data_IF_701572228539
#
_entry.id   IF_701572228539
#
_cell.length_a   1.000
_cell.length_b   1.000
_cell.length_c   1.000
_cell.angle_alpha   90.00
_cell.angle_beta   90.00
_cell.angle_gamma   90.00
#
_symmetry.space_group_name_H-M   'P 1'
#
loop_
_entity.id
_entity.type
_entity.pdbx_description
1 polymer ?
#
# COMPACT_ATOMS: atom_id res chain seq x y z
N UNK A 1 -4.88 -21.75 -11.85
CA UNK A 1 -3.84 -20.71 -11.15
C UNK A 1 -3.33 -20.93 -12.69
N UNK A 2 -2.90 -19.69 -13.44
CA UNK A 2 -2.77 -19.78 -14.40
C UNK A 2 -0.91 -19.20 -14.44
N UNK A 3 0.01 -19.60 -14.62
CA UNK A 3 1.20 -19.25 -13.95
C UNK A 3 1.65 -18.11 -14.89
N UNK A 4 1.50 -17.12 -14.64
CA UNK A 4 2.27 -15.82 -15.03
C UNK A 4 3.56 -15.58 -15.36
N UNK A 5 4.27 -16.32 -16.41
CA UNK A 5 5.52 -15.59 -16.62
C UNK A 5 6.06 -14.68 -17.35
N UNK A 6 6.51 -13.98 -16.16
CA UNK A 6 7.18 -12.55 -16.84
C UNK A 6 8.28 -12.40 -17.94
N UNK A 7 8.52 -11.98 -18.67
CA UNK A 7 10.01 -12.16 -18.88
C UNK A 7 10.99 -10.91 -18.39
N UNK A 8 12.19 -11.33 -17.92
CA UNK A 8 12.91 -10.15 -17.64
C UNK A 8 13.00 -9.96 -15.92
N UNK A 9 12.11 -10.65 -15.41
CA UNK A 9 11.93 -10.39 -13.87
C UNK A 9 13.57 -11.12 -13.23
N UNK A 10 13.75 -10.17 -12.22
CA UNK A 10 14.74 -10.24 -11.37
C UNK A 10 15.42 -12.27 -10.95
N UNK A 11 15.57 -13.03 -11.04
CA UNK A 11 16.03 -14.61 -10.61
C UNK A 11 15.50 -14.17 -9.19
N UNK A 12 15.99 -13.78 -7.99
CA UNK A 12 15.76 -13.81 -6.87
C UNK A 12 14.01 -13.41 -6.30
N UNK A 13 13.72 -12.90 -7.32
CA UNK A 13 12.04 -12.67 -6.89
C UNK A 13 11.01 -13.71 -6.63
N UNK A 14 10.03 -13.78 -5.72
CA UNK A 14 9.22 -14.74 -5.72
C UNK A 14 8.01 -14.07 -5.82
N UNK A 15 7.53 -14.43 -6.98
CA UNK A 15 6.27 -13.65 -7.38
C UNK A 15 5.49 -14.32 -7.30
N UNK A 16 3.62 -13.52 -6.47
CA UNK A 16 2.59 -14.48 -6.50
C UNK A 16 1.84 -12.96 -6.61
N UNK A 17 0.54 -13.40 -7.69
CA UNK A 17 -1.19 -12.70 -7.65
C UNK A 17 -1.88 -13.24 -6.82
N UNK A 18 -2.35 -12.34 -5.70
CA UNK A 18 -3.21 -12.49 -5.07
C UNK A 18 -4.50 -11.54 -5.67
N UNK A 19 -6.43 -11.91 -5.93
CA UNK A 19 -7.40 -11.69 -6.29
C UNK A 19 -8.15 -11.34 -5.05
N UNK A 20 -8.71 -10.51 -4.25
CA UNK A 20 -9.43 -10.56 -3.02
C UNK A 20 -10.74 -9.71 -2.98
N UNK A 21 -11.33 -10.42 -2.17
CA UNK A 21 -13.08 -9.17 -2.37
C UNK A 21 -14.07 -9.52 -3.38
N UNK A 22 -15.09 -8.86 -3.67
CA UNK A 22 -15.93 -9.44 -4.67
C UNK A 22 -15.54 -8.72 -5.68
N UNK A 23 -14.71 -7.60 -5.78
CA UNK A 23 -14.32 -6.68 -7.02
C UNK A 23 -13.13 -7.50 -7.81
N UNK A 24 -12.48 -8.12 -6.81
CA UNK A 24 -11.63 -9.16 -7.22
C UNK A 24 -9.94 -8.42 -7.69
N UNK A 25 -10.51 -7.63 -6.92
CA UNK A 25 -8.50 -6.72 -6.93
C UNK A 25 -7.31 -7.37 -6.65
N UNK A 26 -6.79 -7.18 -7.65
CA UNK A 26 -5.43 -7.93 -7.81
C UNK A 26 -4.12 -7.32 -7.16
N UNK A 27 -3.81 -8.40 -6.23
CA UNK A 27 -2.54 -7.61 -5.39
C UNK A 27 -1.27 -8.41 -5.71
N UNK A 28 -0.24 -7.88 -6.41
CA UNK A 28 0.94 -8.59 -7.22
C UNK A 28 1.94 -8.62 -5.47
N UNK A 29 2.31 -9.80 -5.34
CA UNK A 29 3.20 -9.79 -3.89
C UNK A 29 4.63 -10.23 -4.07
N UNK A 30 5.76 -10.24 -3.95
CA UNK A 30 6.92 -9.95 -4.48
C UNK A 30 8.24 -10.53 -3.12
N UNK A 31 8.25 -11.44 -2.80
CA UNK A 31 9.43 -11.52 -1.67
C UNK A 31 10.66 -11.77 -2.58
N UNK A 32 12.01 -11.47 -1.57
CA UNK A 32 13.34 -10.97 -2.48
C UNK A 32 12.92 -9.79 -2.79
N UNK A 33 12.45 -8.63 -2.25
CA UNK A 33 12.39 -7.73 -4.03
C UNK A 33 13.77 -6.86 -3.98
N UNK A 34 14.68 -6.57 -3.11
CA UNK A 34 16.09 -6.35 -3.47
C UNK A 34 17.00 -7.54 -2.95
N UNK A 35 18.33 -7.45 -3.68
CA UNK A 35 19.28 -8.43 -3.36
C UNK A 35 19.50 -7.95 -1.82
N UNK A 36 19.94 -6.49 -1.61
CA UNK A 36 20.68 -6.40 -0.26
C UNK A 36 19.60 -5.36 0.15
N UNK A 37 18.54 -6.00 1.05
CA UNK A 37 17.60 -5.26 2.11
C UNK A 37 18.19 -4.37 2.76
N UNK A 38 19.26 -4.92 3.78
CA UNK A 38 20.10 -4.16 4.51
C UNK A 38 20.81 -3.13 4.35
N UNK A 39 21.35 -3.02 2.87
CA UNK A 39 21.70 -1.55 2.56
C UNK A 39 20.41 -0.58 2.55
N UNK A 40 19.23 -1.00 2.26
CA UNK A 40 17.91 -0.06 2.40
C UNK A 40 17.83 0.30 4.08
N UNK A 41 17.65 -0.29 4.60
CA UNK A 41 17.75 -0.13 6.10
C UNK A 41 18.71 0.72 7.03
N UNK A 42 20.26 0.45 6.16
CA UNK A 42 21.38 1.21 6.49
C UNK A 42 21.35 2.85 6.10
N UNK A 43 21.03 2.41 4.39
CA UNK A 43 20.72 3.64 3.80
C UNK A 43 19.45 4.59 4.96
N UNK A 44 18.45 3.94 5.01
CA UNK A 44 17.05 4.94 5.94
C UNK A 44 17.91 5.48 7.26
N UNK A 45 18.67 4.33 8.08
CA UNK A 45 19.18 4.96 9.52
C UNK A 45 20.30 6.44 9.21
N UNK A 46 20.64 6.72 7.96
CA UNK A 46 21.42 8.00 7.72
C UNK A 46 21.20 8.92 7.46
N UNK A 47 19.16 8.65 6.96
CA UNK A 47 18.48 9.94 6.98
C UNK A 47 17.29 10.67 7.58
N UNK A 48 17.60 12.32 7.78
CA UNK A 48 16.74 13.23 8.79
C UNK A 48 15.23 12.91 8.54
N UNK A 49 14.60 11.65 9.32
CA UNK A 49 13.15 11.54 9.00
C UNK A 49 12.33 13.14 10.14
N UNK A 50 11.09 13.51 9.22
CA UNK A 50 10.46 13.90 9.93
C UNK A 50 8.70 13.77 9.10
N UNK A 51 7.96 14.35 10.08
CA UNK A 51 6.44 14.71 9.58
C UNK A 51 6.40 15.05 8.05
N UNK A 52 5.68 13.79 7.23
CA UNK A 52 5.38 14.56 6.10
C UNK A 52 3.51 14.19 5.70
N UNK A 53 2.80 15.06 5.56
CA UNK A 53 1.64 14.96 5.08
C UNK A 53 0.93 14.70 6.44
N UNK A 54 -0.60 14.56 6.40
CA UNK A 54 -1.62 14.54 7.37
C UNK A 54 -1.95 12.96 7.15
N UNK A 55 -2.38 12.41 6.71
CA UNK A 55 -2.68 10.73 6.57
C UNK A 55 -1.58 10.22 6.74
N UNK A 56 -0.47 10.29 7.12
CA UNK A 56 0.94 9.09 7.48
C UNK A 56 0.83 9.69 8.94
N UNK A 57 0.78 7.87 9.81
CA UNK A 57 0.83 8.10 10.80
C UNK A 57 2.17 7.97 11.77
N UNK A 58 3.00 8.60 11.51
CA UNK A 58 4.49 8.73 11.82
C UNK A 58 5.69 9.60 10.71
N UNK A 59 6.87 9.42 10.91
CA UNK A 59 7.98 10.28 10.12
C UNK A 59 8.06 9.57 8.72
N UNK A 60 8.65 10.29 7.75
CA UNK A 60 9.38 10.09 6.33
C UNK A 60 10.19 10.74 6.26
N UNK A 61 11.38 10.08 5.51
CA UNK A 61 12.35 10.34 4.02
C UNK A 61 12.68 10.49 3.12
N UNK A 62 12.75 11.06 2.33
CA UNK A 62 12.66 11.13 0.67
C UNK A 62 13.57 9.96 0.34
N UNK A 63 12.94 9.14 -0.73
CA UNK A 63 13.78 7.97 -1.15
C UNK A 63 14.17 8.82 -2.17
N UNK A 64 15.75 8.83 -3.15
CA UNK A 64 15.56 9.14 -4.31
C UNK A 64 15.58 8.20 -5.81
N UNK A 65 15.08 9.19 -6.76
CA UNK A 65 14.13 8.12 -7.31
C UNK A 65 15.06 7.52 -8.41
N UNK A 66 16.20 7.93 -8.58
CA UNK A 66 17.49 6.99 -9.18
C UNK A 66 17.56 5.53 -8.63
N UNK A 67 16.99 5.59 -7.34
CA UNK A 67 17.59 4.34 -6.78
C UNK A 67 16.37 3.16 -7.13
N UNK A 68 14.93 3.78 -7.65
CA UNK A 68 14.22 2.87 -7.78
C UNK A 68 13.98 2.49 -9.51
N UNK A 69 14.43 3.07 -10.55
CA UNK A 69 14.44 2.96 -11.75
C UNK A 69 14.57 1.56 -12.27
N UNK A 70 15.85 0.74 -11.27
CA UNK A 70 16.47 -0.74 -12.27
C UNK A 70 14.64 -1.51 -11.43
N UNK A 71 14.47 -0.61 -10.39
CA UNK A 71 13.00 -1.48 -9.45
C UNK A 71 11.75 -2.01 -10.45
N UNK A 72 11.55 -1.15 -10.72
CA UNK A 72 10.75 -0.38 -12.10
C UNK A 72 10.52 -0.56 -13.57
N UNK A 73 11.90 -1.22 -14.03
CA UNK A 73 12.04 -1.40 -15.10
C UNK A 73 11.95 -2.87 -14.89
N UNK A 74 11.99 -3.74 -13.95
CA UNK A 74 11.54 -5.16 -13.58
C UNK A 74 10.26 -5.33 -13.30
N UNK A 75 9.18 -4.10 -12.76
CA UNK A 75 8.14 -4.05 -12.43
C UNK A 75 7.51 -3.93 -13.80
N UNK A 76 7.97 -3.02 -14.94
CA UNK A 76 7.48 -2.95 -16.02
C UNK A 76 6.42 -4.48 -16.49
N UNK A 77 6.98 -5.33 -17.16
CA UNK A 77 6.33 -6.18 -17.67
C UNK A 77 4.78 -7.35 -16.68
N UNK A 78 5.16 -7.06 -15.33
CA UNK A 78 4.69 -7.46 -14.51
C UNK A 78 3.28 -6.36 -14.23
N UNK A 79 3.17 -4.80 -14.15
CA UNK A 79 2.41 -3.47 -14.01
C UNK A 79 1.40 -3.80 -15.34
N UNK A 80 2.31 -4.14 -16.77
CA UNK A 80 1.64 -4.29 -17.86
C UNK A 80 0.72 -6.11 -17.55
N UNK A 81 1.12 -6.59 -17.38
CA UNK A 81 0.36 -8.13 -17.41
C UNK A 81 -0.60 -7.65 -16.22
N UNK A 82 -0.51 -7.74 -15.23
CA UNK A 82 -1.77 -7.56 -13.89
C UNK A 82 -2.56 -6.53 -13.82
N UNK A 83 -1.64 -5.02 -13.91
CA UNK A 83 -2.85 -3.76 -14.16
C UNK A 83 -3.22 -3.51 -15.36
N UNK A 84 -2.40 -3.98 -16.85
CA UNK A 84 -2.86 -3.13 -17.82
C UNK A 84 -2.49 -1.69 -18.04
N UNK A 85 -0.94 -1.74 -17.17
CA UNK A 85 -0.40 0.08 -16.87
C UNK A 85 1.20 -0.48 -17.88
N UNK A 86 1.36 1.24 -18.66
CA UNK A 86 3.14 0.85 -18.62
C UNK A 86 3.66 2.39 -18.79
N UNK A 87 4.41 2.63 -18.69
CA UNK A 87 5.29 3.26 -18.69
C UNK A 87 5.14 4.39 -17.30
N UNK A 88 5.57 3.22 -15.89
CA UNK A 88 5.35 3.51 -14.40
C UNK A 88 6.17 4.43 -14.36
N UNK A 89 6.34 5.49 -13.73
CA UNK A 89 6.97 6.85 -13.40
C UNK A 89 6.63 6.93 -11.89
N UNK A 90 7.69 6.76 -10.75
CA UNK A 90 7.11 7.82 -10.22
C UNK A 90 7.03 8.83 -9.21
N UNK A 91 5.52 8.74 -8.91
CA UNK A 91 5.32 10.17 -8.26
C UNK A 91 5.95 10.63 -7.19
N UNK A 92 6.10 9.81 -6.11
CA UNK A 92 6.43 10.18 -4.73
C UNK A 92 7.18 8.93 -4.07
N UNK A 93 8.11 9.13 -3.58
CA UNK A 93 8.70 7.55 -3.05
C UNK A 93 9.50 8.20 -1.44
N UNK A 94 8.64 7.05 -0.66
CA UNK A 94 9.18 7.67 1.18
C UNK A 94 9.57 6.51 1.97
N UNK A 95 10.81 6.58 2.66
CA UNK A 95 11.26 5.27 3.70
C UNK A 95 10.29 6.41 4.80
N UNK A 96 9.42 5.19 5.47
CA UNK A 96 8.19 5.47 5.89
C UNK A 96 8.69 5.05 7.46
N UNK A 97 8.02 5.49 8.64
CA UNK A 97 8.18 4.86 9.99
C UNK A 97 7.15 5.22 10.60
N UNK A 98 6.64 4.28 11.55
CA UNK A 98 4.72 4.80 11.73
C UNK A 98 5.45 4.90 13.57
N UNK A 99 5.19 5.88 13.63
CA UNK A 99 5.96 6.27 15.16
C UNK A 99 4.53 7.05 15.79
N UNK A 100 3.26 7.29 15.39
CA UNK A 100 2.04 7.54 16.28
C UNK A 100 1.18 6.69 16.81
N UNK A 101 1.62 6.65 17.97
CA UNK A 101 1.10 5.72 18.77
C UNK A 101 -0.87 5.60 18.49
N UNK A 102 -1.43 4.71 18.96
CA UNK A 102 -3.07 4.44 18.54
C UNK A 102 -3.53 5.80 19.40
N UNK A 103 -3.61 6.10 20.35
CA UNK A 103 -4.10 7.33 21.42
C UNK A 103 -4.24 8.15 20.61
N UNK A 104 -3.32 8.87 20.02
CA UNK A 104 -2.59 10.40 19.44
C UNK A 104 -3.10 9.76 17.93
N UNK A 105 -3.54 8.89 17.15
CA UNK A 105 -4.13 8.96 15.66
C UNK A 105 -5.52 10.07 15.46
N UNK A 106 -4.95 10.63 14.25
CA UNK A 106 -6.12 11.60 13.51
C UNK A 106 -7.45 10.94 13.40
N UNK A 107 -8.58 11.42 13.59
CA UNK A 107 -9.79 10.20 12.84
C UNK A 107 -9.67 9.88 11.66
N UNK A 108 -9.04 10.42 10.70
CA UNK A 108 -8.34 9.91 9.22
C UNK A 108 -7.46 8.33 9.00
N UNK A 109 -6.97 8.64 10.45
CA UNK A 109 -5.77 7.55 9.99
C UNK A 109 -6.30 6.24 11.02
N UNK A 110 -7.75 6.09 11.62
CA UNK A 110 -8.38 5.25 12.27
C UNK A 110 -9.48 4.25 11.21
N UNK A 111 -9.27 4.87 10.16
CA UNK A 111 -10.16 4.35 8.82
C UNK A 111 -9.47 3.64 7.30
N UNK A 112 -10.00 2.70 7.17
CA UNK A 112 -9.74 2.59 5.68
C UNK A 112 -9.69 3.70 4.66
N UNK A 113 -8.37 3.96 3.57
CA UNK A 113 -8.67 4.87 2.97
C UNK A 113 -7.86 4.68 1.27
N UNK A 114 -7.78 5.67 0.51
CA UNK A 114 -7.70 5.32 -1.21
C UNK A 114 -6.00 6.19 -0.91
N UNK A 115 -5.63 6.18 -1.42
CA UNK A 115 -4.02 7.15 -1.94
C UNK A 115 -4.75 8.35 -3.19
N UNK A 116 -5.30 7.31 -3.88
CA UNK A 116 -5.94 8.61 -4.87
C UNK A 116 -6.96 7.41 -5.75
N UNK A 117 -7.55 8.32 -6.88
CA UNK A 117 -8.73 7.78 -7.05
C UNK A 117 -8.61 7.25 -8.41
N UNK A 118 -7.27 7.83 -9.27
CA UNK A 118 -7.13 7.56 -10.34
C UNK A 118 -6.87 6.05 -10.80
N UNK A 119 -7.48 5.11 -12.22
CA UNK A 119 -7.33 3.69 -12.16
C UNK A 119 -6.13 3.38 -12.76
N UNK A 120 -5.03 4.23 -12.73
CA UNK A 120 -3.79 4.55 -13.80
C UNK A 120 -2.31 4.60 -12.07
N UNK A 121 -2.86 4.76 -11.08
CA UNK A 121 -2.17 4.95 -9.91
C UNK A 121 -1.89 3.93 -9.06
N UNK A 122 -0.54 3.43 -9.08
CA UNK A 122 -0.34 1.97 -8.34
C UNK A 122 0.48 3.07 -6.82
N UNK A 123 0.39 1.74 -5.76
CA UNK A 123 1.04 1.93 -4.57
C UNK A 123 1.80 0.90 -4.73
N UNK A 124 3.32 1.06 -4.37
CA UNK A 124 3.87 0.22 -4.31
C UNK A 124 4.70 -0.04 -2.88
N UNK A 125 4.37 -0.92 -1.90
CA UNK A 125 4.77 -0.90 -0.05
C UNK A 125 5.79 -2.12 -0.14
N UNK A 126 7.03 -1.55 0.03
CA UNK A 126 8.29 -2.62 0.46
C UNK A 126 8.24 -2.55 1.80
N UNK A 127 8.83 -3.97 2.31
CA UNK A 127 8.82 -4.34 3.79
C UNK A 127 10.12 -4.02 4.20
N UNK A 128 10.37 -3.30 5.00
CA UNK A 128 11.95 -3.54 5.82
C UNK A 128 11.77 -3.76 7.24
N UNK A 129 10.59 -3.63 7.60
CA UNK A 129 10.72 -4.29 9.29
C UNK A 129 11.33 -5.83 9.56
N UNK A 130 11.65 -5.65 10.71
CA UNK A 130 11.63 -7.33 11.39
C UNK A 130 10.20 -8.01 11.93
N UNK A 131 9.43 -7.40 12.24
CA UNK A 131 8.48 -7.92 12.77
C UNK A 131 7.35 -7.89 12.02
N UNK A 132 7.08 -9.01 11.49
CA UNK A 132 6.40 -9.52 10.56
C UNK A 132 4.89 -9.78 11.22
N UNK A 133 4.13 -9.74 12.01
CA UNK A 133 2.93 -9.70 12.45
C UNK A 133 2.15 -8.67 11.67
N UNK A 134 2.75 -7.68 11.10
CA UNK A 134 1.98 -6.73 10.75
C UNK A 134 1.67 -6.73 9.08
N UNK A 135 1.65 -5.71 8.29
CA UNK A 135 1.01 -5.55 7.05
C UNK A 135 0.17 -4.49 6.88
N UNK A 136 -0.43 -4.99 5.31
CA UNK A 136 -1.48 -3.68 4.73
C UNK A 136 -3.33 -4.72 4.97
N UNK A 137 -3.82 -4.56 5.18
CA UNK A 137 -5.40 -5.07 4.96
C UNK A 137 -6.04 -4.27 4.22
N UNK A 138 -7.04 -4.69 2.90
CA UNK A 138 -7.61 -4.18 2.43
C UNK A 138 -9.06 -4.70 3.24
N UNK A 139 -9.98 -3.24 2.61
CA UNK A 139 -11.12 -3.52 2.78
C UNK A 139 -12.31 -3.02 1.85
N UNK A 140 -13.66 -3.53 2.44
CA UNK A 140 -14.92 -3.01 1.88
C UNK A 140 -15.45 -2.09 2.69
N UNK A 141 -16.39 -1.04 2.29
CA UNK A 141 -16.84 -0.18 2.57
C UNK A 141 -18.41 -0.94 3.09
N UNK A 142 -19.17 -1.14 4.06
CA UNK A 142 -20.62 -1.79 4.50
C UNK A 142 -21.36 -1.31 3.48
N UNK A 143 -21.95 -0.68 3.34
CA UNK A 143 -22.67 1.02 3.14
C UNK A 143 -23.07 0.95 2.06
N UNK A 144 -22.03 0.65 0.98
CA UNK A 144 -21.42 0.88 -0.47
C UNK A 144 -21.38 -0.36 -1.03
N UNK A 145 -20.79 -1.13 -0.34
CA UNK A 145 -20.29 -2.17 -0.87
C UNK A 145 -19.03 -2.23 -1.71
N UNK A 146 -18.43 -1.28 -1.93
CA UNK A 146 -17.27 -0.59 -2.68
C UNK A 146 -16.07 -0.89 -1.95
N UNK A 147 -14.90 -1.52 -2.72
CA UNK A 147 -13.72 -1.89 -2.47
C UNK A 147 -12.72 -1.41 -3.06
N UNK A 148 -13.21 -0.58 -3.93
CA UNK A 148 -12.22 0.31 -4.93
C UNK A 148 -12.86 1.98 -4.55
N UNK A 149 -12.36 3.10 -4.88
CA UNK A 149 -13.43 4.22 -4.69
C UNK A 149 -12.25 4.88 -6.27
N UNK A 150 -13.14 5.01 -7.54
CA UNK A 150 -12.48 5.92 -8.39
C UNK A 150 -13.43 7.37 -8.42
N UNK A 151 -13.39 8.23 -9.29
CA UNK A 151 -13.74 9.43 -9.57
C UNK A 151 -15.14 9.30 -9.54
N UNK A 152 -15.90 8.00 -9.58
CA UNK A 152 -17.75 8.56 -9.97
C UNK A 152 -17.94 8.01 -8.39
N UNK A 153 -16.94 7.40 -7.89
CA UNK A 153 -17.21 6.61 -6.83
C UNK A 153 -17.49 7.41 -5.29
N UNK A 154 -16.29 8.59 -5.44
CA UNK A 154 -15.86 9.04 -4.59
C UNK A 154 -17.19 10.23 -3.48
N UNK A 155 -17.52 10.84 -4.54
CA UNK A 155 -18.78 11.67 -3.60
C UNK A 155 -19.91 10.52 -3.06
N UNK A 156 -20.55 9.61 -3.77
CA UNK A 156 -20.92 9.03 -2.79
C UNK A 156 -20.80 8.31 -1.55
N UNK A 157 -19.37 7.60 -1.77
CA UNK A 157 -18.76 7.11 -0.58
C UNK A 157 -18.70 8.09 0.23
N UNK A 158 -17.99 9.21 -0.37
CA UNK A 158 -18.12 9.97 1.13
C UNK A 158 -19.38 10.68 1.87
N UNK A 159 -20.30 10.56 1.06
CA UNK A 159 -21.84 11.09 1.88
C UNK A 159 -22.24 9.87 2.45
N UNK A 160 -21.88 8.82 2.03
CA UNK A 160 -22.62 7.11 2.82
C UNK A 160 -21.31 7.25 4.31
N UNK A 161 -20.30 7.23 3.78
CA UNK A 161 -19.41 7.61 5.17
C UNK A 161 -19.98 8.43 5.98
N UNK A 162 -20.32 9.54 5.48
CA UNK A 162 -20.56 10.52 6.73
C UNK A 162 -21.63 10.81 7.33
N UNK A 163 -23.00 9.76 6.70
CA UNK A 163 -24.29 9.18 7.19
C UNK A 163 -23.66 7.97 8.54
N UNK A 164 -22.95 6.91 7.88
CA UNK A 164 -22.26 6.00 8.90
C UNK A 164 -21.95 6.14 10.11
N UNK A 165 -20.93 7.35 9.94
CA UNK A 165 -19.78 8.08 11.18
C UNK A 165 -21.55 8.80 12.18
N UNK A 166 -22.26 9.65 11.56
CA UNK A 166 -23.41 10.56 12.10
C UNK A 166 -23.92 9.45 13.02
N UNK A 167 -24.37 8.31 12.46
CA UNK A 167 -25.22 7.19 12.54
C UNK A 167 -24.33 5.75 14.23
N UNK A 168 -23.28 5.54 13.75
CA UNK A 168 -22.32 5.04 14.51
C UNK A 168 -21.18 5.58 15.68
N UNK A 169 -21.31 6.93 15.38
CA UNK A 169 -19.94 7.76 15.78
C UNK A 169 -18.68 7.58 15.48
N UNK A 170 -17.30 8.07 15.46
CA UNK A 170 -16.05 7.87 15.11
C UNK A 170 -15.75 6.71 15.38
N UNK A 171 -14.70 5.74 14.75
CA UNK A 171 -13.90 4.93 15.16
C UNK A 171 -13.22 5.17 17.10
N UNK A 172 -13.08 4.42 17.77
CA UNK A 172 -12.38 4.71 18.56
C UNK A 172 -10.69 4.99 18.26
N UNK A 173 -9.72 5.96 19.18
CA UNK A 173 -8.58 5.93 18.88
C UNK A 173 -7.51 4.29 19.13
N UNK A 174 -7.46 4.16 17.12
CA UNK A 174 -6.83 2.84 17.45
C UNK A 174 -6.58 2.39 15.38
N UNK A 175 -5.62 1.77 15.17
CA UNK A 175 -5.08 1.18 14.00
C UNK A 175 -6.34 0.06 13.64
N UNK A 176 -7.02 0.00 12.76
CA UNK A 176 -8.22 -0.76 12.24
C UNK A 176 -7.45 -2.20 12.62
N UNK A 177 -8.07 -2.92 12.66
CA UNK A 177 -8.12 -4.53 12.97
C UNK A 177 -9.04 -4.99 12.52
N UNK A 178 -9.08 -6.02 11.57
CA UNK A 178 -10.46 -6.73 11.14
C UNK A 178 -11.56 -6.11 10.90
N UNK A 179 -12.72 -6.62 10.70
CA UNK A 179 -14.19 -6.24 10.83
C UNK A 179 -14.46 -5.14 11.86
N UNK A 180 -15.15 -4.17 11.26
CA UNK A 180 -15.94 -2.66 11.95
C UNK A 180 -17.00 -2.87 11.47
N UNK A 181 -18.16 -2.02 12.35
CA UNK A 181 -19.45 -1.98 11.70
C UNK A 181 -19.40 -1.32 10.60
N UNK A 182 -18.37 -0.56 10.20
CA UNK A 182 -18.51 0.28 8.37
C UNK A 182 -17.68 -0.56 7.53
N UNK A 183 -16.50 -1.27 8.09
CA UNK A 183 -16.09 -1.93 7.07
C UNK A 183 -15.37 -3.30 7.33
N UNK A 184 -15.53 -3.99 5.99
CA UNK A 184 -15.06 -5.44 5.96
C UNK A 184 -13.48 -5.83 5.69
N UNK A 185 -13.17 -6.85 6.20
CA UNK A 185 -11.60 -6.61 6.12
C UNK A 185 -11.76 -7.68 4.78
N UNK A 186 -11.24 -7.57 3.54
CA UNK A 186 -11.89 -8.52 2.82
C UNK A 186 -9.97 -8.85 2.37
N UNK A 187 -9.27 -8.59 2.75
CA UNK A 187 -7.99 -9.56 2.47
C UNK A 187 -6.41 -8.98 3.56
N UNK A 188 -5.58 -9.60 3.74
CA UNK A 188 -4.56 -9.32 4.21
C UNK A 188 -3.14 -9.42 3.83
N UNK A 189 -2.19 -9.08 3.71
CA UNK A 189 -1.00 -9.70 3.30
C UNK A 189 0.34 -8.51 4.78
N UNK A 190 0.62 -10.11 4.40
CA UNK A 190 1.77 -10.13 6.14
C UNK A 190 2.88 -9.17 5.29
N UNK A 191 3.31 -8.43 6.12
CA UNK A 191 4.42 -7.25 5.91
C UNK A 191 5.76 -8.08 6.33
N UNK A 192 6.24 -9.42 5.78
CA UNK A 192 7.27 -10.11 5.80
C UNK A 192 8.31 -8.97 5.30
N UNK A 193 10.11 -9.56 6.00
CA UNK A 193 10.94 -8.57 5.56
C UNK A 193 11.33 -8.97 4.26
N UNK A 194 11.74 -7.60 3.61
CA UNK A 194 11.99 -7.42 1.81
C UNK A 194 10.49 -8.26 1.18
N UNK A 195 9.57 -7.78 1.23
CA UNK A 195 8.94 -8.61 0.57
C UNK A 195 8.09 -7.22 0.01
N UNK A 196 7.55 -6.89 -1.27
CA UNK A 196 6.85 -5.84 -1.68
C UNK A 196 5.52 -6.15 -2.55
N UNK A 197 4.65 -5.33 -2.12
CA UNK A 197 3.34 -5.40 -2.75
C UNK A 197 3.16 -4.41 -3.68
N UNK A 198 2.37 -4.49 -4.60
CA UNK A 198 1.88 -3.72 -5.68
C UNK A 198 0.63 -3.67 -5.76
N UNK A 199 -0.23 -3.05 -5.85
CA UNK A 199 -1.67 -2.69 -5.98
C UNK A 199 -2.10 -1.36 -6.15
N UNK A 200 -3.16 -1.03 -6.95
CA UNK A 200 -3.92 0.39 -7.11
C UNK A 200 -4.30 0.92 -6.40
N UNK A 201 -3.88 2.08 -5.77
CA UNK A 201 -3.75 3.43 -5.10
C UNK A 201 -5.48 3.45 -4.62
N UNK A 202 -6.77 3.22 -5.94
CA UNK A 202 -8.24 3.46 -5.37
C UNK A 202 -8.20 2.06 -4.48
N UNK A 203 -7.76 1.28 -4.32
CA UNK A 203 -8.41 0.16 -3.14
C UNK A 203 -8.28 0.74 -1.51
N UNK A 204 -9.43 0.34 -1.06
CA UNK A 204 -9.33 0.88 0.31
C UNK A 204 -9.05 -0.22 1.07
N UNK A 205 -7.68 0.64 1.77
CA UNK A 205 -6.98 -0.23 3.01
C UNK A 205 -5.56 0.67 3.66
N UNK A 206 -5.51 0.09 4.69
CA UNK A 206 -4.79 0.49 5.98
C UNK A 206 -3.60 -0.45 6.17
N UNK A 207 -2.59 0.28 6.76
CA UNK A 207 -1.43 -0.69 7.51
C UNK A 207 -2.39 -1.64 8.78
N UNK A 208 -1.97 -2.57 8.63
CA UNK A 208 -1.94 -3.92 9.73
C UNK A 208 -0.83 -3.58 10.42
N UNK A 209 -1.55 -2.94 11.72
CA UNK A 209 -0.43 -2.30 13.06
C UNK A 209 -1.03 -3.68 14.08
N UNK A 210 0.23 -4.65 14.66
CA UNK A 210 -0.19 -5.14 15.92
C UNK A 210 -0.35 -4.55 16.89
N UNK A 211 -0.60 -4.71 18.06
CA UNK A 211 -1.20 -3.84 19.54
C UNK A 211 0.16 -3.45 20.10
N UNK A 212 1.02 -4.59 20.08
CA UNK A 212 2.22 -4.34 20.74
C UNK A 212 3.55 -3.91 19.88
N UNK A 213 3.27 -3.19 18.67
CA UNK A 213 4.25 -2.80 17.81
C UNK A 213 4.58 -1.63 18.46
N UNK A 214 5.99 -1.59 18.50
CA UNK A 214 7.23 -0.25 18.98
C UNK A 214 7.01 0.87 18.54
N UNK A 215 6.63 1.93 18.56
CA UNK A 215 6.37 3.20 18.20
C UNK A 215 7.29 4.09 18.11
N UNK A 216 9.05 3.90 17.47
CA UNK A 216 10.13 4.27 17.23
C UNK A 216 10.28 4.88 15.98
N UNK A 217 10.95 6.18 16.05
CA UNK A 217 11.23 6.60 14.98
C UNK A 217 13.07 5.67 14.38
N UNK A 218 13.31 5.01 15.34
CA UNK A 218 14.79 4.48 14.45
C UNK A 218 14.01 3.47 13.49
N UNK A 219 14.83 3.77 12.37
CA UNK A 219 14.65 2.60 11.37
C UNK A 219 15.11 1.30 11.20
N UNK A 220 16.02 0.83 12.56
CA UNK A 220 16.38 -0.36 12.26
C UNK A 220 15.37 -1.28 13.49
N UNK A 221 14.82 -0.90 14.22
CA UNK A 221 13.61 -1.38 15.12
C UNK A 221 12.07 -1.08 15.01
N UNK A 222 12.11 0.32 14.49
CA UNK A 222 10.49 0.51 14.42
C UNK A 222 9.87 -0.26 12.82
N UNK A 223 8.82 0.05 12.62
CA UNK A 223 8.07 -0.69 11.23
C UNK A 223 8.24 0.12 10.09
N UNK A 224 9.51 -0.28 9.70
CA UNK A 224 9.90 0.59 8.34
C UNK A 224 9.57 0.14 6.94
N UNK A 225 8.91 0.82 6.18
CA UNK A 225 8.58 0.44 4.62
C UNK A 225 9.25 1.78 3.81
N UNK A 226 9.43 1.15 2.58
CA UNK A 226 9.61 1.96 1.62
C UNK A 226 7.53 2.22 0.84
N UNK A 227 7.31 3.33 0.67
CA UNK A 227 6.00 4.00 0.03
C UNK A 227 6.38 4.33 -1.13
N UNK A 228 6.13 3.57 -2.39
CA UNK A 228 6.84 4.48 -3.45
C UNK A 228 5.02 4.64 -4.32
N UNK A 229 4.62 5.75 -4.93
CA UNK A 229 3.44 5.82 -5.47
C UNK A 229 4.09 6.08 -7.30
N UNK A 230 3.54 5.34 -7.66
CA UNK A 230 3.54 5.21 -9.47
C UNK A 230 2.53 5.84 -10.10
N UNK A 231 2.59 6.90 -10.95
CA UNK A 231 1.31 6.20 -12.45
C UNK A 231 2.16 5.66 -13.69
N UNK A 232 1.19 5.61 -14.16
CA UNK A 232 1.01 4.22 -15.52
C UNK A 232 0.43 5.05 -16.81
N UNK A 233 0.61 4.65 -17.53
CA UNK A 233 -0.01 5.14 -18.72
C UNK A 233 -1.07 3.54 -18.97
N UNK A 234 -2.47 4.05 -18.91
CA UNK A 234 -2.98 2.74 -19.75
C UNK A 234 -2.58 2.10 -20.84
N UNK A 235 -2.65 0.78 -21.37
CA UNK A 235 -2.10 0.58 -22.50
C UNK A 235 -3.42 0.90 -23.26
N UNK A 236 -3.04 1.42 -24.31
CA UNK A 236 -4.60 1.39 -25.83
C UNK A 236 -5.33 0.34 -25.81
N UNK A 237 -6.24 0.58 -26.08
CA UNK A 237 -7.23 -1.13 -26.29
C UNK A 237 -6.47 -1.51 -27.57
N UNK A 238 -6.51 -2.89 -27.56
CA UNK A 238 -5.57 -3.23 -28.66
C UNK A 238 -6.71 -2.70 -29.99
N UNK A 239 -6.13 -2.59 -30.77
CA UNK A 239 -6.41 -2.27 -32.31
C UNK A 239 -6.84 -3.28 -32.58
N UNK A 240 -8.18 -3.73 -32.74
CA UNK A 240 -8.56 -5.00 -33.45
C UNK A 240 -8.36 -5.12 -34.86
N UNK A 241 -7.90 -6.19 -34.70
CA UNK A 241 -7.26 -6.23 -36.12
C UNK A 241 -7.86 -7.28 -36.78
#
# INVERSE_FOLDING_TARGET
MIALSFPGIPAHWRLSIASHGHESQPVVVIDGFVREPEDWVEDAALLSFRAMGEHYPGVRAMVPRATLAPLLDALAPVARGVFGLTALAVVDAFYSIVTTPPAALAPIQRMPHVDEVSPTRLALLHYLSRDDRGGTAFFRHRATGYETIDAARLDPYRVALAADVATHGLPAPGFIDGDTTLFEEVARHRGVFNRAILYRSNSLHCAAIPPDTVFTADPMAGRLTVNTFLEGAACGAPATV
#
